data_IF_541741423848
#
_entry.id   IF_541741423848
#
_cell.length_a   1.000
_cell.length_b   1.000
_cell.length_c   1.000
_cell.angle_alpha   90.00
_cell.angle_beta   90.00
_cell.angle_gamma   90.00
#
_symmetry.space_group_name_H-M   'P 1'
#
loop_
_entity.id
_entity.type
_entity.pdbx_description
1 polymer ?
#
# COMPACT_ATOMS: atom_id res chain seq x y z
N UNK A 1 -32.44 9.64 -32.69
CA UNK A 1 -31.51 9.36 -31.74
C UNK A 1 -31.69 9.74 -30.86
N UNK A 2 -32.18 9.30 -29.87
CA UNK A 2 -32.60 9.75 -28.25
C UNK A 2 -31.82 8.98 -26.99
N UNK A 3 -32.03 7.64 -27.68
CA UNK A 3 -31.00 6.70 -26.42
C UNK A 3 -29.63 6.95 -26.01
N UNK A 4 -29.10 7.66 -26.93
CA UNK A 4 -27.51 7.41 -26.58
C UNK A 4 -27.16 8.88 -25.74
N UNK A 5 -28.03 9.74 -25.11
CA UNK A 5 -27.21 10.25 -24.33
C UNK A 5 -27.68 9.98 -22.72
N UNK A 6 -28.37 9.21 -22.42
CA UNK A 6 -29.04 8.65 -21.26
C UNK A 6 -27.81 7.44 -20.63
N UNK A 7 -27.11 6.82 -21.40
CA UNK A 7 -26.07 5.87 -21.81
C UNK A 7 -24.87 6.82 -20.36
N UNK A 8 -24.88 8.07 -21.13
CA UNK A 8 -23.26 8.30 -20.53
C UNK A 8 -23.47 8.46 -19.11
N UNK A 9 -24.62 9.49 -18.69
CA UNK A 9 -24.67 9.48 -17.38
C UNK A 9 -24.68 8.12 -16.12
N UNK A 10 -24.93 7.33 -16.86
CA UNK A 10 -24.85 5.72 -16.35
C UNK A 10 -23.89 5.42 -16.31
N UNK A 11 -22.77 5.57 -17.66
CA UNK A 11 -21.66 4.63 -17.64
C UNK A 11 -20.45 5.82 -16.91
N UNK A 12 -20.95 6.97 -17.09
CA UNK A 12 -20.55 7.78 -16.52
C UNK A 12 -20.13 7.86 -14.49
N UNK A 13 -21.16 7.42 -14.17
CA UNK A 13 -21.24 7.22 -12.34
C UNK A 13 -20.34 5.13 -12.90
N UNK A 14 -20.96 4.57 -13.26
CA UNK A 14 -19.70 2.88 -13.38
C UNK A 14 -18.34 3.57 -13.38
N UNK A 15 -18.34 3.99 -14.32
CA UNK A 15 -16.36 4.43 -14.24
C UNK A 15 -15.79 5.35 -13.23
N UNK A 16 -17.04 6.15 -12.86
CA UNK A 16 -16.21 6.80 -11.30
C UNK A 16 -16.19 6.05 -10.62
N UNK A 17 -17.41 5.09 -9.84
CA UNK A 17 -17.20 3.83 -9.21
C UNK A 17 -15.84 3.15 -9.48
N UNK A 18 -15.68 2.55 -10.81
CA UNK A 18 -14.84 1.34 -10.92
C UNK A 18 -13.65 2.28 -10.35
N UNK A 19 -13.10 3.66 -10.77
CA UNK A 19 -11.59 4.21 -10.22
C UNK A 19 -11.82 4.41 -8.94
N UNK A 20 -12.96 4.69 -8.27
CA UNK A 20 -13.02 4.59 -6.66
C UNK A 20 -12.57 3.28 -5.99
N UNK A 21 -13.09 2.40 -7.10
CA UNK A 21 -12.77 0.94 -6.05
C UNK A 21 -11.54 0.36 -6.08
N UNK A 22 -10.88 1.41 -7.39
CA UNK A 22 -9.30 1.16 -8.06
C UNK A 22 -8.34 1.67 -7.07
N UNK A 23 -8.23 3.22 -6.16
CA UNK A 23 -8.04 3.77 -5.53
C UNK A 23 -8.10 3.18 -4.13
N UNK A 24 -9.19 2.85 -4.09
CA UNK A 24 -9.41 2.29 -2.62
C UNK A 24 -8.03 0.59 -1.95
N UNK A 25 -7.97 -0.10 -3.12
CA UNK A 25 -6.96 -0.65 -3.17
C UNK A 25 -5.61 -0.65 -2.75
N UNK A 26 -5.31 0.62 -2.95
CA UNK A 26 -3.95 1.01 -2.96
C UNK A 26 -3.85 1.35 -1.25
N UNK A 27 -4.82 1.58 -0.76
CA UNK A 27 -5.09 1.63 1.19
C UNK A 27 -4.97 0.72 1.82
N UNK A 28 -4.46 -0.77 1.22
CA UNK A 28 -4.29 -1.68 2.19
C UNK A 28 -2.60 -2.08 3.13
N UNK A 29 -2.16 -1.29 2.34
CA UNK A 29 -0.28 -1.16 3.10
C UNK A 29 -0.69 0.48 3.76
N UNK A 30 -1.60 0.75 4.44
CA UNK A 30 -1.55 2.02 5.43
C UNK A 30 -1.19 1.97 6.95
N UNK A 31 -2.28 0.33 7.09
CA UNK A 31 -1.85 -0.14 8.31
C UNK A 31 -0.44 0.01 9.04
N UNK A 32 0.48 0.83 8.82
CA UNK A 32 1.89 1.00 9.25
C UNK A 32 1.64 1.82 10.35
N UNK A 33 1.21 1.12 11.37
CA UNK A 33 2.62 0.78 12.50
C UNK A 33 3.71 1.15 12.17
N UNK A 34 4.62 1.95 12.19
CA UNK A 34 6.05 2.43 11.67
C UNK A 34 6.43 1.61 13.20
N UNK A 35 6.96 0.40 13.11
CA UNK A 35 7.64 -0.72 14.40
C UNK A 35 8.53 0.22 13.70
N UNK A 36 9.61 1.10 14.71
CA UNK A 36 10.98 1.14 14.62
C UNK A 36 11.50 -0.05 15.51
N UNK A 37 12.48 -0.68 14.52
CA UNK A 37 13.75 -1.84 15.18
C UNK A 37 14.58 -0.96 15.72
N UNK A 38 15.64 -1.90 16.11
CA UNK A 38 17.28 -1.46 16.50
C UNK A 38 17.95 -0.83 14.73
N UNK A 39 19.22 0.06 15.09
CA UNK A 39 19.81 0.51 14.11
C UNK A 39 18.70 1.34 13.29
N UNK A 40 18.02 2.10 13.58
CA UNK A 40 17.41 3.41 12.90
C UNK A 40 16.62 3.01 11.62
N UNK A 41 16.36 1.44 11.71
CA UNK A 41 15.48 0.71 10.87
C UNK A 41 14.35 0.53 11.17
N UNK A 42 13.25 0.39 10.17
CA UNK A 42 12.15 -0.04 9.88
C UNK A 42 11.35 -1.21 9.70
N UNK A 43 10.32 -2.13 10.64
CA UNK A 43 9.75 -3.12 10.48
C UNK A 43 8.65 -3.30 8.90
N UNK A 44 9.36 -4.10 7.89
CA UNK A 44 8.46 -4.31 6.79
C UNK A 44 8.68 -5.87 6.81
N UNK A 45 7.08 -6.18 5.84
CA UNK A 45 7.60 -7.57 5.00
C UNK A 45 8.54 -8.03 4.06
N UNK A 46 8.92 -6.72 3.63
CA UNK A 46 10.27 -7.10 2.27
C UNK A 46 11.16 -5.80 2.66
N UNK A 47 12.39 -5.65 2.70
CA UNK A 47 13.39 -4.82 2.86
C UNK A 47 13.57 -3.97 1.50
N UNK A 48 13.61 -2.65 0.99
CA UNK A 48 13.91 -1.76 0.11
C UNK A 48 15.57 -2.39 -0.30
N UNK A 49 15.82 -2.49 -1.93
CA UNK A 49 17.43 -3.32 -2.41
C UNK A 49 18.34 -2.08 -1.31
N UNK A 50 18.01 -0.37 -1.14
CA UNK A 50 19.13 -0.16 -0.26
C UNK A 50 19.15 -0.13 0.98
N UNK A 51 18.16 -1.02 1.77
CA UNK A 51 18.18 -1.43 3.02
C UNK A 51 18.57 -3.01 3.19
N UNK A 52 19.46 -3.38 4.48
CA UNK A 52 19.46 -4.53 4.74
C UNK A 52 19.10 -5.04 5.62
N UNK A 53 18.58 -6.67 5.56
CA UNK A 53 17.56 -7.03 6.63
C UNK A 53 18.89 -7.54 7.66
N UNK A 54 18.55 -6.76 9.17
CA UNK A 54 18.89 -7.36 9.89
C UNK A 54 18.34 -8.59 10.74
N UNK A 55 17.34 -8.94 11.06
CA UNK A 55 16.74 -10.07 11.28
C UNK A 55 14.88 -9.88 11.85
N UNK A 56 14.41 -10.65 12.41
CA UNK A 56 13.27 -10.27 13.15
C UNK A 56 12.84 -10.08 14.64
N UNK A 57 13.90 -9.55 15.29
CA UNK A 57 13.74 -9.28 16.35
C UNK A 57 13.66 -7.45 16.63
N UNK A 58 12.48 -7.48 17.34
CA UNK A 58 11.82 -6.59 17.44
C UNK A 58 10.77 -5.82 16.65
N UNK A 59 10.41 -6.62 15.68
CA UNK A 59 9.41 -6.87 14.74
C UNK A 59 8.33 -7.54 15.26
N UNK A 60 6.90 -7.26 14.82
CA UNK A 60 5.66 -7.87 15.20
C UNK A 60 5.61 -9.21 13.99
N UNK A 61 5.29 -10.77 14.21
CA UNK A 61 5.35 -11.59 13.28
C UNK A 61 5.03 -11.52 12.09
N UNK A 62 5.79 -12.00 11.16
CA UNK A 62 6.02 -11.91 9.35
C UNK A 62 6.92 -10.69 9.15
N UNK A 63 7.57 -9.77 10.29
CA UNK A 63 7.94 -8.42 9.58
C UNK A 63 9.72 -8.84 10.05
N UNK A 64 9.86 -8.12 9.51
CA UNK A 64 11.95 -8.27 9.29
C UNK A 64 11.95 -6.70 9.89
N UNK A 65 13.62 -6.57 10.32
CA UNK A 65 13.84 -5.17 10.56
C UNK A 65 15.05 -5.12 9.42
N UNK A 66 14.72 -3.73 8.78
CA UNK A 66 15.08 -2.97 7.73
C UNK A 66 16.14 -2.19 8.28
N UNK A 67 17.55 -2.11 7.69
CA UNK A 67 17.90 -0.79 8.40
C UNK A 67 18.90 -0.29 6.81
N UNK A 68 19.16 1.05 6.97
CA UNK A 68 19.75 1.59 5.79
C UNK A 68 20.96 1.62 6.44
N UNK A 69 21.67 0.98 5.08
CA UNK A 69 23.32 0.79 5.01
C UNK A 69 23.77 2.46 4.58
N UNK A 70 24.27 2.88 6.02
CA UNK A 70 24.81 4.84 5.76
C UNK A 70 26.59 4.05 5.39
#
# INVERSE_FOLDING_TARGET
MSYIMGTNMRALGLIIITLLLLTASEADDTDIQRWTCGYRGLCRKHCYAQEYMIGYHGCPRRYRCCALRF
#
